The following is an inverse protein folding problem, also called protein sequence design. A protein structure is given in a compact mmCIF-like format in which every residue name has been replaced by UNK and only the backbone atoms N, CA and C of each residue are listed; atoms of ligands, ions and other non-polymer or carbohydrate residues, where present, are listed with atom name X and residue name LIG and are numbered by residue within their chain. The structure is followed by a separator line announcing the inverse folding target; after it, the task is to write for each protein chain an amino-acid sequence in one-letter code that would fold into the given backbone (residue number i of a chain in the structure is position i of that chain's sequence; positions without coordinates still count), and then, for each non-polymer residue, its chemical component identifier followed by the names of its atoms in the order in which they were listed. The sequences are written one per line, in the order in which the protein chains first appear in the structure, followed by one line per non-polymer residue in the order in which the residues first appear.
data_IF_391416727870
#
_entry.id   IF_391416727870
#
_cell.length_a   1.000
_cell.length_b   1.000
_cell.length_c   1.000
_cell.angle_alpha   90.00
_cell.angle_beta   90.00
_cell.angle_gamma   90.00
#
_symmetry.space_group_name_H-M   'P 1'
#
loop_
_entity.id
_entity.type
_entity.pdbx_description
1 polymer ?
#
# COMPACT_ATOMS: atom_id res chain seq x y z
N UNK A 1 8.47 17.02 -6.91
CA UNK A 1 7.37 17.88 -6.92
C UNK A 1 6.02 18.31 -7.87
N UNK A 2 6.42 17.87 -9.11
CA UNK A 2 4.83 17.59 -9.96
C UNK A 2 3.92 16.14 -9.25
N UNK A 3 4.64 15.29 -9.04
CA UNK A 3 3.88 14.20 -8.35
C UNK A 3 3.10 14.66 -7.24
N UNK A 4 4.03 15.49 -6.34
CA UNK A 4 2.81 15.81 -4.70
C UNK A 4 2.11 16.86 -5.49
N UNK A 5 2.15 17.91 -5.99
CA UNK A 5 1.19 18.94 -6.76
C UNK A 5 0.03 18.59 -7.17
N UNK A 6 0.23 17.45 -8.20
CA UNK A 6 -0.77 16.24 -8.94
C UNK A 6 -1.40 15.49 -7.69
N UNK A 7 -0.98 15.18 -6.97
CA UNK A 7 -1.40 13.81 -5.69
C UNK A 7 -2.66 14.70 -4.77
N UNK A 8 -1.71 15.93 -4.86
CA UNK A 8 -2.65 17.48 -3.41
C UNK A 8 -3.99 16.90 -4.07
N UNK A 9 -3.39 17.92 -5.61
CA UNK A 9 -4.99 18.16 -6.44
C UNK A 9 -5.91 17.00 -6.58
N UNK A 10 -5.41 16.07 -6.39
CA UNK A 10 -6.21 14.88 -6.68
C UNK A 10 -7.11 14.45 -5.18
N UNK A 11 -6.06 14.40 -4.40
CA UNK A 11 -6.48 14.18 -2.73
C UNK A 11 -7.77 15.52 -2.61
N UNK A 12 -7.63 16.76 -2.84
CA UNK A 12 -8.67 17.79 -2.60
C UNK A 12 -9.85 17.38 -3.38
N UNK A 13 -9.84 16.56 -5.03
CA UNK A 13 -10.77 16.43 -5.46
C UNK A 13 -11.99 15.32 -4.64
N UNK A 14 -10.98 13.97 -4.41
CA UNK A 14 -11.30 12.84 -3.61
C UNK A 14 -12.39 13.25 -2.24
N UNK A 15 -11.69 14.47 -2.27
CA UNK A 15 -11.82 14.77 -0.81
C UNK A 15 -13.58 15.62 -0.70
N UNK A 16 -13.26 17.06 -1.61
CA UNK A 16 -14.83 17.18 -1.88
C UNK A 16 -15.58 16.00 -2.46
N UNK A 17 -15.59 15.39 -3.16
CA UNK A 17 -16.68 14.40 -3.99
C UNK A 17 -17.00 13.39 -2.90
N UNK A 18 -16.36 13.31 -1.22
CA UNK A 18 -16.59 13.00 -0.30
C UNK A 18 -15.88 11.00 -0.35
N UNK A 19 -15.38 10.88 -1.57
CA UNK A 19 -15.03 9.51 -2.15
C UNK A 19 -14.35 8.60 -0.84
N UNK A 20 -13.46 9.24 0.03
CA UNK A 20 -13.11 8.32 1.40
C UNK A 20 -13.91 8.42 2.20
N UNK A 21 -15.26 8.81 2.70
CA UNK A 21 -16.29 8.61 3.05
C UNK A 21 -17.19 7.15 2.50
N UNK A 22 -17.14 7.41 1.17
CA UNK A 22 -18.12 6.26 0.53
C UNK A 22 -17.53 4.81 0.29
N UNK A 23 -15.52 4.84 0.45
CA UNK A 23 -15.26 3.99 0.96
C UNK A 23 -14.94 3.33 1.79
N UNK A 24 -15.16 4.33 2.77
CA UNK A 24 -14.83 3.69 4.48
C UNK A 24 -16.37 2.74 4.45
N UNK A 25 -17.54 3.66 4.32
CA UNK A 25 -18.72 2.57 3.93
C UNK A 25 -18.63 1.33 3.17
N UNK A 26 -17.88 1.43 2.27
CA UNK A 26 -17.96 -0.14 1.74
C UNK A 26 -16.95 -1.04 2.21
N UNK A 27 -15.82 -0.52 2.84
CA UNK A 27 -15.02 -1.70 3.43
C UNK A 27 -15.99 -2.31 4.99
N UNK A 28 -16.50 -0.98 5.57
CA UNK A 28 -17.20 -1.62 6.63
C UNK A 28 -18.31 -2.38 6.30
N UNK A 29 -19.29 -2.23 5.17
CA UNK A 29 -20.23 -3.11 4.49
C UNK A 29 -19.56 -4.32 4.40
N UNK A 30 -18.31 -4.87 4.29
CA UNK A 30 -18.03 -5.76 3.55
C UNK A 30 -17.36 -7.30 4.52
N UNK A 31 -17.04 -6.18 5.54
CA UNK A 31 -17.11 -6.93 7.03
C UNK A 31 -16.79 -5.91 7.90
N UNK A 32 -17.42 -6.45 9.34
CA UNK A 32 -17.69 -6.24 10.50
C UNK A 32 -16.17 -6.42 11.39
N UNK A 33 -15.78 -7.37 11.48
CA UNK A 33 -14.76 -7.41 11.84
C UNK A 33 -13.09 -6.95 11.50
N UNK A 34 -12.71 -6.22 12.70
CA UNK A 34 -11.68 -5.61 12.26
C UNK A 34 -10.13 -6.13 11.49
N UNK A 35 -9.72 -7.45 12.18
CA UNK A 35 -9.02 -8.27 11.43
C UNK A 35 -9.29 -8.71 9.98
N UNK A 36 -10.35 -8.83 9.44
CA UNK A 36 -10.68 -9.37 8.04
C UNK A 36 -10.36 -8.05 7.62
N UNK A 37 -11.35 -6.93 7.98
CA UNK A 37 -11.15 -5.97 7.09
C UNK A 37 -9.20 -5.42 7.42
N UNK A 38 -8.24 -5.30 8.53
CA UNK A 38 -7.06 -4.88 8.16
C UNK A 38 -6.44 -6.12 7.11
N UNK A 39 -6.76 -7.19 6.77
CA UNK A 39 -6.23 -8.64 6.24
C UNK A 39 -6.50 -7.84 4.83
N UNK A 40 -7.75 -7.62 4.22
CA UNK A 40 -8.64 -7.19 3.30
C UNK A 40 -7.20 -5.92 2.57
N UNK A 41 -7.30 -5.12 3.31
CA UNK A 41 -6.73 -3.85 3.33
C UNK A 41 -4.68 -3.75 3.09
N UNK A 42 -4.59 -5.29 3.39
CA UNK A 42 -2.96 -5.39 3.35
C UNK A 42 -2.91 -5.74 2.48
N UNK A 43 -4.07 -7.16 1.74
CA UNK A 43 -3.58 -7.38 0.41
C UNK A 43 -4.06 -6.51 -0.58
N UNK A 44 -4.87 -5.57 -0.42
CA UNK A 44 -4.72 -4.62 -1.69
C UNK A 44 -3.93 -3.60 -1.93
N UNK A 45 -3.20 -2.80 -0.51
CA UNK A 45 -1.92 -2.17 -0.43
C UNK A 45 -0.58 -3.25 -1.20
N UNK A 46 -0.95 -4.15 -1.02
CA UNK A 46 0.35 -5.27 -1.68
C UNK A 46 0.40 -4.57 -2.77
N UNK A 47 -1.12 -5.47 -3.58
CA UNK A 47 -1.28 -4.80 -4.93
C UNK A 47 -1.28 -3.70 -5.48
N UNK A 48 -1.27 -3.03 -5.11
CA UNK A 48 -1.06 -1.38 -5.03
C UNK A 48 0.16 -0.96 -5.06
N UNK A 49 0.81 -1.69 -3.80
CA UNK A 49 2.41 -1.36 -4.37
C UNK A 49 3.17 -2.13 -5.41
N UNK A 50 2.84 -3.12 -5.43
CA UNK A 50 3.40 -3.84 -6.42
C UNK A 50 3.49 -3.01 -8.03
N UNK A 51 2.37 -2.20 -8.43
CA UNK A 51 1.87 -1.34 -9.58
C UNK A 51 2.33 -0.02 -9.50
N UNK A 52 2.52 0.46 -8.24
CA UNK A 52 2.55 1.85 -8.39
C UNK A 52 3.47 2.27 -7.01
N UNK A 53 4.79 3.24 -7.48
CA UNK A 53 5.13 3.97 -6.50
C UNK A 53 5.04 4.06 -5.13
N UNK A 54 6.21 3.30 -4.01
CA UNK A 54 5.49 3.72 -2.77
C UNK A 54 4.56 5.00 -2.11
N UNK A 55 5.61 6.22 -2.24
CA UNK A 55 5.44 7.43 -1.99
C UNK A 55 3.87 7.95 -2.71
N UNK A 56 4.10 7.57 -3.77
CA UNK A 56 2.67 8.26 -4.48
C UNK A 56 1.02 7.36 -4.17
N UNK A 57 1.41 6.08 -3.77
CA UNK A 57 0.73 5.50 -3.46
C UNK A 57 -0.01 5.64 -2.68
N UNK A 58 1.05 5.86 -0.97
CA UNK A 58 0.86 6.51 -0.10
C UNK A 58 0.30 7.68 0.33
N UNK A 59 0.66 8.60 -0.76
CA UNK A 59 -0.42 10.00 -0.72
C UNK A 59 -1.64 10.21 -1.03
N UNK A 60 -1.56 8.92 -2.07
CA UNK A 60 -3.38 8.74 -2.73
C UNK A 60 -4.40 8.10 -1.82
N UNK A 61 -3.93 7.40 -1.07
CA UNK A 61 -4.26 6.23 -0.27
C UNK A 61 -4.91 6.39 1.04
N UNK A 62 -4.11 7.03 1.52
CA UNK A 62 -3.76 7.98 3.07
C UNK A 62 -5.14 8.68 3.40
N UNK A 63 -5.76 9.53 2.65
CA UNK A 63 -6.71 10.46 2.82
C UNK A 63 -8.20 9.22 2.47
N UNK A 64 -7.68 8.37 2.06
CA UNK A 64 -9.04 7.22 1.44
C UNK A 64 -9.00 6.43 2.77
N UNK A 65 -8.15 5.91 3.17
CA UNK A 65 -8.02 4.63 4.27
C UNK A 65 -8.14 5.16 5.47
N UNK A 66 -7.32 6.26 6.31
CA UNK A 66 -7.30 7.01 7.34
C UNK A 66 -8.43 7.33 7.85
N UNK A 67 -9.53 7.57 7.52
CA UNK A 67 -10.89 7.95 8.26
C UNK A 67 -11.58 6.67 8.08
N UNK A 68 -11.39 5.45 7.10
CA UNK A 68 -12.27 4.05 7.34
C UNK A 68 -11.83 3.30 9.08
N UNK A 69 -10.47 3.49 8.41
CA UNK A 69 -9.87 2.98 10.12
C UNK A 69 -10.13 3.53 11.38
N UNK A 70 -9.93 4.67 11.33
CA UNK A 70 -10.37 5.49 12.66
C UNK A 70 -11.59 5.47 12.97
N UNK A 71 -12.69 5.09 12.17
CA UNK A 71 -14.08 4.56 12.35
C UNK A 71 -14.48 3.09 12.76
N UNK A 72 -13.15 2.67 12.80
CA UNK A 72 -13.05 1.22 13.76
C UNK A 72 -12.48 1.19 14.60
N UNK A 73 -11.85 2.12 15.49
CA UNK A 73 -11.11 2.60 16.48
C UNK A 73 -9.90 2.06 16.36
N UNK A 74 -9.24 1.69 15.14
CA UNK A 74 -7.80 1.51 14.58
C UNK A 74 -7.08 2.92 15.28
N UNK A 75 -6.13 2.85 15.68
CA UNK A 75 -4.91 4.05 15.71
C UNK A 75 -4.37 4.13 14.58
N UNK A 76 -4.44 5.04 14.08
CA UNK A 76 -3.87 6.00 13.13
C UNK A 76 -1.99 5.73 12.69
N UNK A 77 -1.52 6.22 13.49
CA UNK A 77 -0.28 5.24 14.17
C UNK A 77 0.78 4.42 13.25
N UNK A 78 -0.27 3.50 13.91
CA UNK A 78 -0.42 1.72 13.73
C UNK A 78 0.04 1.55 12.92
N UNK A 79 -1.74 1.80 11.97
CA UNK A 79 -2.04 1.67 10.52
C UNK A 79 -1.13 2.96 9.51
N UNK A 80 -0.75 3.91 9.86
CA UNK A 80 0.50 4.28 8.88
C UNK A 80 1.97 3.38 9.14
N UNK A 81 1.97 3.14 10.31
CA UNK A 81 3.46 1.94 9.83
C UNK A 81 3.13 0.76 8.79
N UNK A 82 1.65 0.36 8.61
CA UNK A 82 1.19 -1.00 7.99
C UNK A 82 1.34 -0.69 6.80
N UNK A 83 1.10 0.87 6.53
CA UNK A 83 0.67 1.32 5.43
C UNK A 83 1.97 1.06 4.40
N UNK A 84 3.04 1.76 5.32
CA UNK A 84 4.45 2.16 4.77
C UNK A 84 5.01 0.76 4.63
N UNK A 85 4.97 -0.49 5.28
CA UNK A 85 5.56 -1.51 5.33
C UNK A 85 5.36 -2.27 4.35
N UNK A 86 3.60 -2.55 3.82
CA UNK A 86 2.85 -3.05 3.17
C UNK A 86 3.65 -2.71 1.65
N UNK A 87 3.50 -1.09 1.24
CA UNK A 87 4.18 0.06 0.17
C UNK A 87 5.04 -0.95 -0.59
N UNK A 88 6.13 -1.13 0.94
CA UNK A 88 7.65 -1.23 0.49
C UNK A 88 7.69 -3.12 0.15
N UNK A 89 6.78 -3.90 1.16
CA UNK A 89 7.13 -5.23 0.55
C UNK A 89 6.66 -5.14 -1.36
N UNK A 90 5.51 -4.37 -1.54
CA UNK A 90 5.08 -4.24 -2.86
C UNK A 90 5.75 -3.97 -4.06
N UNK A 91 6.76 -2.71 -3.87
CA UNK A 91 7.46 -2.73 -4.51
C UNK A 91 8.82 -3.17 -4.72
N UNK A 92 8.95 -4.23 -3.68
CA UNK A 92 10.18 -5.21 -3.83
C UNK A 92 9.48 -6.56 -4.49
N UNK A 93 8.01 -6.41 -4.53
CA UNK A 93 7.16 -8.16 -4.71
C UNK A 93 6.80 -7.67 -6.60
N UNK A 94 7.24 -9.24 -7.42
CA UNK A 94 6.86 -9.22 -8.93
C UNK A 94 5.00 -9.54 -8.78
N UNK A 95 4.68 -8.71 -9.72
CA UNK A 95 4.52 -8.55 -10.90
C UNK A 95 5.67 -7.76 -11.64
N UNK A 96 5.37 -6.05 -10.56
CA UNK A 96 5.93 -4.98 -11.52
C UNK A 96 7.08 -4.83 -10.20
N UNK A 97 6.92 -4.58 -9.11
CA UNK A 97 7.84 -4.09 -8.07
C UNK A 97 9.24 -2.78 -8.86
N UNK A 98 8.53 -1.88 -8.34
CA UNK A 98 9.18 -0.71 -8.93
C UNK A 98 10.91 -0.62 -8.42
N UNK A 99 11.00 -1.10 -6.98
CA UNK A 99 12.16 -0.81 -6.63
C UNK A 99 13.04 -2.13 -7.00
N UNK A 100 12.38 -3.38 -7.17
CA UNK A 100 12.43 -4.52 -7.84
C UNK A 100 13.57 -4.49 -9.06
N UNK A 101 12.76 -3.54 -9.96
CA UNK A 101 13.23 -3.48 -11.15
C UNK A 101 14.12 -2.47 -11.65
N UNK A 102 14.46 -0.75 -10.39
CA UNK A 102 15.30 -0.30 -10.39
C UNK A 102 16.54 -0.72 -9.88
N UNK A 103 16.88 -2.03 -8.65
CA UNK A 103 17.86 -2.60 -8.24
C UNK A 103 18.57 -3.56 -9.66
N UNK A 104 17.19 -4.06 -9.85
CA UNK A 104 17.92 -5.42 -11.12
C UNK A 104 18.92 -5.08 -12.35
N UNK A 105 17.99 -3.54 -13.06
CA UNK A 105 18.53 -2.87 -14.06
C UNK A 105 20.23 -2.31 -13.38
N UNK A 106 20.14 -1.65 -12.30
CA UNK A 106 21.84 -1.35 -11.40
C UNK A 106 22.87 -1.96 -11.63
N UNK A 107 22.31 -3.48 -10.95
CA UNK A 107 23.04 -4.73 -10.45
C UNK A 107 23.28 -5.55 -11.86
N UNK A 108 22.55 -5.48 -12.86
CA UNK A 108 22.58 -5.75 -14.32
C UNK A 108 21.76 -7.49 -13.38
N UNK A 109 21.40 -7.82 -12.93
CA UNK A 109 20.56 -9.47 -12.61
C UNK A 109 19.30 -9.48 -13.02
N UNK A 110 19.15 -10.74 -13.43
CA UNK A 110 17.73 -10.88 -14.13
C UNK A 110 16.79 -11.05 -12.95
N UNK A 111 15.56 -10.75 -13.38
CA UNK A 111 14.23 -10.50 -12.50
C UNK A 111 14.16 -11.85 -11.71
N UNK A 112 14.38 -12.66 -12.27
CA UNK A 112 14.00 -14.28 -11.91
C UNK A 112 15.28 -14.80 -10.94
N UNK A 113 16.28 -14.25 -11.11
CA UNK A 113 17.59 -14.39 -10.01
C UNK A 113 17.50 -14.19 -9.08
N UNK A 114 16.72 -12.75 -8.98
CA UNK A 114 16.58 -11.19 -7.39
C UNK A 114 15.27 -12.06 -7.14
N UNK A 115 14.13 -12.74 -7.50
CA UNK A 115 13.17 -13.26 -6.51
C UNK A 115 14.21 -14.70 -6.06
N UNK A 116 14.42 -15.74 -6.99
CA UNK A 116 14.78 -16.32 -6.52
C UNK A 116 16.02 -16.66 -4.97
N UNK A 117 16.88 -15.87 -5.16
CA UNK A 117 17.82 -15.33 -4.38
C UNK A 117 17.05 -14.81 -2.66
N UNK A 118 16.04 -13.64 -3.27
CA UNK A 118 14.93 -12.62 -2.16
C UNK A 118 14.11 -13.21 -1.36
N UNK A 119 13.73 -14.67 -1.81
CA UNK A 119 12.53 -15.36 -1.50
C UNK A 119 12.38 -15.16 0.00
N UNK A 120 13.26 -16.17 0.25
CA UNK A 120 13.86 -16.20 1.95
C UNK A 120 13.04 -14.18 2.96
N UNK A 121 13.85 -13.20 2.08
CA UNK A 121 13.51 -11.68 3.40
C UNK A 121 12.39 -12.06 2.74
N UNK A 122 11.55 -11.70 1.38
CA UNK A 122 10.12 -11.62 1.22
C UNK A 122 9.08 -12.31 2.30
N UNK A 123 9.47 -13.74 2.51
CA UNK A 123 8.37 -14.22 3.67
C UNK A 123 9.02 -14.10 4.61
N UNK A 124 10.08 -13.74 5.17
CA UNK A 124 10.08 -12.92 6.37
C UNK A 124 9.05 -11.73 6.76
N UNK A 125 9.15 -10.65 5.90
CA UNK A 125 8.89 -9.46 5.19
C UNK A 125 7.39 -9.57 5.66
N UNK A 126 6.68 -10.29 4.54
CA UNK A 126 5.26 -10.90 5.24
C UNK A 126 4.67 -11.26 6.20
N UNK A 127 5.94 -11.98 6.66
CA UNK A 127 5.43 -13.23 8.64
C UNK A 127 5.30 -11.56 9.77
N UNK A 128 6.03 -10.58 9.12
CA UNK A 128 6.50 -9.34 10.24
C UNK A 128 5.12 -8.18 10.39
N UNK A 129 4.50 -8.41 9.15
CA UNK A 129 3.06 -7.72 8.44
C UNK A 129 2.02 -8.43 9.17
N UNK A 130 1.64 -10.04 9.13
CA UNK A 130 0.76 -10.68 9.65
C UNK A 130 0.83 -9.93 11.79
#
# INVERSE_FOLDING_TARGET
MIIICAASAFGFYMSWERIPAKGAEFLIKLTTHPWVLLLLINIGLIVVGMLIEGTAALILLTPILVPAIVKLGIDPLHFGLVIVVNLTIGGVTPPVGTMMFTTCSIMRVKIETFVKEGWTFMLAMFIVLL
#
